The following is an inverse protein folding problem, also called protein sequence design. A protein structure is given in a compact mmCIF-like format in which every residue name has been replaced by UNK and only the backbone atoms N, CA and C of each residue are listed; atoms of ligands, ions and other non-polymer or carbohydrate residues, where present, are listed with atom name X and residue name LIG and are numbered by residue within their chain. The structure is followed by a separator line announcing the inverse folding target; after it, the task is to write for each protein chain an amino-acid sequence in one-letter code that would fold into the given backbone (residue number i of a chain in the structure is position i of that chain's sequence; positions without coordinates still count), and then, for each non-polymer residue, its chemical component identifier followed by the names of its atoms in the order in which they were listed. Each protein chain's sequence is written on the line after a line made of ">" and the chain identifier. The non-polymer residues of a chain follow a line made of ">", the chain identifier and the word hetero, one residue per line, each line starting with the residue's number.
data_IF_017636089519
#
_entry.id   IF_017636089519
#
_cell.length_a   1.000
_cell.length_b   1.000
_cell.length_c   1.000
_cell.angle_alpha   90.00
_cell.angle_beta   90.00
_cell.angle_gamma   90.00
#
_symmetry.space_group_name_H-M   'P 1'
#
loop_
_entity.id
_entity.type
_entity.pdbx_description
1 polymer ?
#
# COMPACT_ATOMS: atom_id res chain seq x y z
N UNK A 1 0.68 56.33 11.72
CA UNK A 1 -0.04 55.33 11.83
C UNK A 1 1.06 54.94 10.61
N UNK A 2 0.92 53.52 10.76
CA UNK A 2 1.73 52.53 9.84
C UNK A 2 3.23 53.02 9.25
N UNK A 3 4.56 52.02 10.31
CA UNK A 3 5.56 51.75 9.63
C UNK A 3 5.30 50.19 8.69
N UNK A 4 5.28 49.98 7.74
CA UNK A 4 6.12 48.35 7.56
C UNK A 4 7.70 48.66 6.42
N UNK A 5 8.86 48.01 7.18
CA UNK A 5 9.56 47.42 6.88
C UNK A 5 9.55 46.73 5.73
N UNK A 6 10.48 45.70 5.04
CA UNK A 6 10.78 44.47 4.39
C UNK A 6 10.10 44.28 3.00
N UNK A 7 11.37 43.63 2.53
CA UNK A 7 12.60 42.75 2.45
C UNK A 7 12.66 41.80 1.14
N UNK A 8 13.93 42.07 0.57
CA UNK A 8 15.13 41.45 0.03
C UNK A 8 14.67 40.50 -1.07
N UNK A 9 14.49 40.81 -2.45
CA UNK A 9 14.97 39.51 -3.60
C UNK A 9 15.28 38.33 -3.44
N UNK A 10 14.79 36.89 -3.83
CA UNK A 10 15.27 35.90 -4.76
C UNK A 10 16.40 35.10 -3.46
N UNK A 11 15.52 33.93 -3.58
CA UNK A 11 15.93 32.26 -3.94
C UNK A 11 15.40 31.81 -4.58
N UNK A 12 15.42 32.32 -6.37
CA UNK A 12 14.87 31.44 -6.66
C UNK A 12 15.42 29.73 -7.14
N UNK A 13 14.59 29.02 -7.06
CA UNK A 13 14.71 27.58 -7.65
C UNK A 13 14.34 27.49 -9.22
N UNK A 14 15.97 27.98 -9.30
CA UNK A 14 16.24 27.80 -10.95
C UNK A 14 15.96 26.01 -11.33
N UNK A 15 15.16 25.74 -12.87
CA UNK A 15 14.67 24.61 -13.49
C UNK A 15 16.38 24.74 -14.18
N UNK A 16 17.17 23.95 -13.70
CA UNK A 16 18.94 23.66 -14.77
C UNK A 16 18.28 22.76 -15.59
N UNK A 17 17.97 22.90 -16.89
CA UNK A 17 18.27 21.86 -17.64
C UNK A 17 19.25 22.42 -18.55
N UNK A 18 20.28 21.19 -18.21
CA UNK A 18 21.89 21.04 -18.80
C UNK A 18 21.28 20.15 -20.34
N UNK A 19 21.51 20.16 -21.52
CA UNK A 19 21.66 19.75 -22.87
C UNK A 19 23.42 19.65 -22.96
N UNK A 20 24.11 18.90 -22.48
CA UNK A 20 25.65 18.73 -23.24
C UNK A 20 25.86 17.25 -23.50
N UNK A 21 25.82 17.49 -25.16
CA UNK A 21 26.04 16.34 -26.09
C UNK A 21 27.71 16.60 -26.37
N UNK A 22 28.24 15.69 -25.39
CA UNK A 22 29.76 15.31 -25.18
C UNK A 22 29.96 14.03 -25.42
N UNK A 23 29.57 13.50 -26.71
CA UNK A 23 30.42 11.96 -26.92
C UNK A 23 30.30 10.88 -26.06
N UNK A 24 29.89 10.24 -26.04
CA UNK A 24 29.58 8.72 -25.80
C UNK A 24 29.39 7.94 -24.05
N UNK A 25 29.26 8.77 -23.16
CA UNK A 25 28.28 8.38 -22.14
C UNK A 25 27.36 8.87 -21.71
N UNK A 26 26.25 8.02 -21.33
CA UNK A 26 24.91 7.94 -21.15
C UNK A 26 25.02 8.03 -19.64
N UNK A 27 25.40 9.10 -19.04
CA UNK A 27 25.36 9.72 -17.50
C UNK A 27 23.82 9.92 -17.23
N UNK A 28 22.99 9.01 -16.87
CA UNK A 28 21.68 9.21 -16.21
C UNK A 28 21.59 9.24 -15.39
N UNK A 29 21.02 10.61 -14.83
CA UNK A 29 20.23 11.23 -13.62
C UNK A 29 20.04 10.70 -12.53
N UNK A 30 20.52 10.64 -11.07
CA UNK A 30 20.33 10.52 -9.60
C UNK A 30 19.19 11.23 -9.64
N UNK A 31 18.27 9.73 -8.74
CA UNK A 31 17.10 10.79 -7.75
C UNK A 31 17.41 10.32 -6.30
N UNK A 32 17.63 11.74 -5.99
CA UNK A 32 17.31 11.57 -4.43
C UNK A 32 15.64 12.25 -4.42
N UNK A 33 14.60 11.64 -4.04
CA UNK A 33 13.97 11.22 -3.11
C UNK A 33 12.61 10.30 -3.19
N UNK A 34 12.64 9.26 -2.83
CA UNK A 34 11.00 8.96 -2.90
C UNK A 34 10.63 8.31 -1.45
N UNK A 35 11.21 8.93 -0.25
CA UNK A 35 10.37 8.64 0.43
C UNK A 35 9.79 10.00 1.59
N UNK A 36 8.78 10.13 1.72
CA UNK A 36 7.87 11.48 2.24
C UNK A 36 8.51 11.82 3.69
N UNK A 37 8.82 12.57 3.87
CA UNK A 37 9.70 13.11 4.87
C UNK A 37 8.51 13.99 5.45
N UNK A 38 7.86 13.44 6.46
CA UNK A 38 6.55 13.81 7.60
C UNK A 38 7.42 15.20 8.31
N UNK A 39 7.85 16.08 8.14
CA UNK A 39 9.03 17.16 8.55
C UNK A 39 8.42 18.91 8.39
N UNK A 40 7.60 18.68 7.63
CA UNK A 40 6.59 19.97 7.44
C UNK A 40 5.41 19.99 7.82
N UNK A 41 5.09 20.08 9.21
CA UNK A 41 3.89 20.44 9.72
C UNK A 41 3.20 22.36 9.22
N UNK A 42 3.21 22.37 7.86
CA UNK A 42 2.62 23.54 8.06
C UNK A 42 0.77 23.11 7.29
N UNK A 43 -0.07 23.79 8.25
CA UNK A 43 -1.54 23.56 7.98
C UNK A 43 -2.13 23.92 6.49
N UNK A 44 -1.58 24.40 5.81
CA UNK A 44 -2.03 25.20 4.62
C UNK A 44 -1.48 24.41 3.42
N UNK A 45 -1.07 23.19 3.33
CA UNK A 45 -1.18 22.46 1.93
C UNK A 45 -2.48 21.53 1.57
N UNK A 46 -2.80 21.55 0.65
CA UNK A 46 -3.49 20.07 -0.08
C UNK A 46 -3.41 19.12 0.95
N UNK A 47 -4.67 17.62 0.95
CA UNK A 47 -4.44 16.57 1.86
C UNK A 47 -2.92 16.06 0.96
N UNK A 48 -1.89 15.84 2.43
CA UNK A 48 -0.90 15.55 1.90
C UNK A 48 -1.32 13.84 1.30
N UNK A 49 -0.92 13.89 -0.32
CA UNK A 49 -1.28 12.30 -0.64
C UNK A 49 -0.21 12.55 -1.00
N UNK A 50 0.78 11.06 0.03
CA UNK A 50 1.48 10.47 -0.04
C UNK A 50 1.76 9.83 -1.62
N UNK A 51 2.65 9.27 -2.16
CA UNK A 51 2.37 8.68 -3.41
C UNK A 51 1.94 6.97 -2.94
N UNK A 52 1.38 6.47 -4.01
CA UNK A 52 1.04 5.08 -3.85
C UNK A 52 2.57 4.17 -3.80
N UNK A 53 2.70 3.36 -2.25
CA UNK A 53 3.59 2.49 -2.22
C UNK A 53 3.58 1.06 -3.50
N UNK A 54 5.15 0.91 -3.79
CA UNK A 54 4.85 -0.13 -4.79
C UNK A 54 5.70 -1.17 -4.27
N UNK A 55 5.77 -2.68 -3.94
CA UNK A 55 6.20 -3.70 -3.69
C UNK A 55 6.36 -4.66 -4.27
N UNK A 56 7.82 -5.09 -4.51
CA UNK A 56 8.12 -6.48 -5.07
C UNK A 56 7.64 -7.91 -4.47
N UNK A 57 7.40 -8.55 -4.52
CA UNK A 57 7.43 -10.36 -3.71
C UNK A 57 7.55 -10.80 -4.89
N UNK A 58 7.88 -12.72 -4.35
CA UNK A 58 8.13 -13.69 -5.22
C UNK A 58 7.54 -13.81 -6.32
N UNK A 59 6.19 -13.72 -6.41
CA UNK A 59 4.72 -14.25 -7.36
C UNK A 59 4.62 -12.32 -8.15
N UNK A 60 5.28 -11.14 -7.94
CA UNK A 60 5.15 -9.94 -8.84
C UNK A 60 5.06 -8.68 -8.30
N UNK A 61 4.70 -7.78 -8.38
CA UNK A 61 5.08 -6.31 -8.34
C UNK A 61 3.43 -6.24 -7.55
N UNK A 62 3.18 -5.61 -6.15
CA UNK A 62 1.83 -4.74 -5.76
C UNK A 62 2.14 -3.11 -5.67
N UNK A 63 1.03 -2.72 -6.08
CA UNK A 63 0.80 -1.43 -5.60
C UNK A 63 -0.33 -0.98 -4.75
N UNK A 64 0.27 -0.59 -3.53
CA UNK A 64 -0.91 -0.35 -2.27
C UNK A 64 -1.34 1.18 -2.16
N UNK A 65 -1.98 1.46 -1.11
CA UNK A 65 -2.00 2.91 -1.24
C UNK A 65 -1.88 3.39 0.21
N UNK A 66 -1.37 4.64 0.34
CA UNK A 66 -0.91 5.37 1.80
C UNK A 66 -2.87 5.35 2.61
N UNK A 67 -2.55 5.04 4.05
CA UNK A 67 -3.75 5.59 4.79
C UNK A 67 -3.53 6.36 5.98
N UNK A 68 -4.07 7.10 6.30
CA UNK A 68 -4.07 8.03 7.24
C UNK A 68 -4.32 6.66 8.99
N UNK A 69 -3.14 6.91 9.59
CA UNK A 69 -3.47 6.26 10.92
C UNK A 69 -5.44 6.06 12.01
N UNK A 70 -5.61 5.57 12.24
CA UNK A 70 -7.14 5.34 12.85
C UNK A 70 -6.51 6.40 14.03
N UNK A 71 -5.22 6.55 14.69
CA UNK A 71 -5.13 7.07 16.25
C UNK A 71 -5.30 8.79 15.58
N UNK A 72 -5.31 9.56 14.54
CA UNK A 72 -5.04 10.73 14.40
C UNK A 72 -4.04 11.38 14.80
N UNK A 73 -2.93 10.06 15.04
CA UNK A 73 -1.55 10.88 15.60
C UNK A 73 -0.89 11.32 14.23
N UNK A 74 -1.42 11.83 13.22
CA UNK A 74 -0.68 12.75 11.84
C UNK A 74 -0.01 11.26 10.97
N UNK A 75 0.38 9.92 11.59
CA UNK A 75 1.39 9.00 10.99
C UNK A 75 0.16 8.73 9.74
N UNK A 76 0.62 8.03 9.07
CA UNK A 76 0.28 6.99 7.92
C UNK A 76 0.64 5.45 7.89
N UNK A 77 -0.08 4.38 7.27
CA UNK A 77 0.34 3.07 7.30
C UNK A 77 0.44 3.04 5.26
N UNK A 78 1.22 2.08 4.80
CA UNK A 78 0.82 1.69 3.66
C UNK A 78 -0.41 0.47 3.59
N UNK A 79 -0.78 -0.04 2.77
CA UNK A 79 -1.67 -1.01 2.91
C UNK A 79 -1.92 -1.78 1.61
N UNK A 80 -2.51 -2.80 1.64
CA UNK A 80 -2.47 -3.36 -0.06
C UNK A 80 -3.49 -4.96 0.24
N UNK A 81 -4.11 -4.43 -0.40
CA UNK A 81 -5.53 -5.40 -0.36
C UNK A 81 -5.36 -6.21 -1.14
N UNK A 82 -5.88 -7.56 -1.07
CA UNK A 82 -6.34 -8.80 -1.77
C UNK A 82 -5.21 -9.51 -2.30
N UNK A 83 -4.20 -9.43 -1.59
CA UNK A 83 -2.68 -10.19 -2.42
C UNK A 83 -2.82 -11.58 -2.28
N UNK A 84 -2.84 -12.45 -3.43
CA UNK A 84 -3.12 -13.85 -3.16
C UNK A 84 -1.90 -14.57 -2.53
N UNK A 85 -2.17 -15.20 -1.94
CA UNK A 85 -1.25 -15.99 -0.95
C UNK A 85 -1.36 -17.87 -1.28
N UNK A 86 -2.52 -17.87 -2.02
CA UNK A 86 -2.65 -19.31 -2.64
C UNK A 86 -3.39 -19.79 -3.79
N UNK A 87 -3.18 -20.74 -4.44
CA UNK A 87 -4.72 -20.93 -5.69
C UNK A 87 -5.46 -20.70 -5.33
N UNK A 88 -6.79 -20.63 -6.08
CA UNK A 88 -7.93 -20.69 -5.92
C UNK A 88 -8.39 -22.33 -5.19
N UNK A 89 -8.72 -22.90 -4.09
CA UNK A 89 -9.47 -24.07 -4.06
C UNK A 89 -10.06 -24.61 -4.74
N UNK A 90 -10.67 -24.42 -5.79
CA UNK A 90 -11.82 -24.76 -6.77
C UNK A 90 -11.43 -25.96 -7.69
N UNK A 91 -12.69 -27.03 -8.16
CA UNK A 91 -12.31 -27.51 -9.35
C UNK A 91 -11.41 -28.88 -8.28
N UNK A 92 -10.97 -29.18 -9.06
CA UNK A 92 -9.01 -30.57 -8.41
C UNK A 92 -8.94 -29.87 -7.31
N UNK A 93 -8.51 -29.05 -7.09
CA UNK A 93 -8.33 -28.11 -5.12
C UNK A 93 -8.92 -28.23 -4.50
N UNK A 94 -10.15 -28.43 -5.09
CA UNK A 94 -11.05 -28.79 -3.70
C UNK A 94 -10.52 -29.83 -2.62
N UNK A 95 -10.66 -29.23 -1.48
CA UNK A 95 -10.54 -29.98 -0.24
C UNK A 95 -9.07 -30.51 -0.28
N UNK A 96 -8.13 -29.78 -1.38
CA UNK A 96 -6.49 -30.65 -1.12
C UNK A 96 -6.02 -29.15 0.02
N UNK A 97 -5.29 -29.82 0.60
CA UNK A 97 -3.73 -28.90 0.30
C UNK A 97 -3.72 -27.05 -0.26
N UNK A 98 -3.39 -26.19 0.66
CA UNK A 98 -3.20 -24.95 -0.42
C UNK A 98 -1.70 -25.12 -1.60
N UNK A 99 -1.74 -24.75 -2.53
CA UNK A 99 -0.95 -24.58 -3.01
C UNK A 99 0.25 -23.38 -3.91
N UNK A 100 1.17 -23.11 -3.84
CA UNK A 100 1.54 -21.59 -4.04
C UNK A 100 0.62 -20.72 -4.91
N UNK A 101 0.83 -19.41 -4.64
CA UNK A 101 -0.15 -18.44 -6.18
C UNK A 101 0.53 -18.40 -7.14
N UNK A 102 -0.16 -18.41 -8.59
CA UNK A 102 0.23 -18.05 -9.54
C UNK A 102 0.98 -16.90 -9.53
N UNK A 103 2.43 -17.08 -10.41
CA UNK A 103 2.85 -15.23 -10.09
C UNK A 103 2.02 -14.85 -11.46
N UNK A 104 2.11 -13.26 -11.55
CA UNK A 104 1.48 -12.19 -12.37
C UNK A 104 2.48 -11.47 -13.10
N UNK A 105 2.04 -11.15 -14.46
CA UNK A 105 2.99 -10.14 -14.93
C UNK A 105 2.12 -8.89 -14.52
N UNK A 106 3.13 -8.08 -14.66
CA UNK A 106 3.05 -6.69 -14.71
C UNK A 106 2.85 -6.44 -12.61
N UNK A 107 2.42 -4.80 -12.86
CA UNK A 107 1.91 -4.64 -11.23
C UNK A 107 0.59 -4.78 -10.89
N UNK A 108 0.39 -5.86 -9.82
CA UNK A 108 -1.11 -5.78 -9.64
C UNK A 108 -1.64 -4.92 -8.64
N UNK A 109 -2.65 -4.58 -8.92
CA UNK A 109 -3.64 -2.92 -7.87
C UNK A 109 -4.26 -3.71 -6.66
N UNK A 110 -3.55 -3.32 -5.49
CA UNK A 110 -3.87 -3.59 -4.12
C UNK A 110 -4.27 -2.22 -3.80
N UNK A 111 -4.60 -1.68 -4.21
CA UNK A 111 -5.08 -0.12 -3.21
C UNK A 111 -6.11 -0.14 -2.59
N UNK A 112 -7.40 -0.79 -3.47
CA UNK A 112 -8.86 -0.53 -2.36
C UNK A 112 -9.12 -2.21 -2.30
N UNK A 113 -9.54 -1.76 -0.96
CA UNK A 113 -10.49 -3.10 0.18
C UNK A 113 -11.37 -3.56 -0.88
N UNK A 114 -11.52 -4.65 -1.17
CA UNK A 114 -12.87 -5.92 -1.91
C UNK A 114 -13.18 -6.20 -0.76
N UNK A 115 -14.46 -5.75 -0.15
CA UNK A 115 -15.23 -6.62 1.05
C UNK A 115 -16.10 -7.47 0.53
N UNK A 116 -16.40 -8.08 -1.14
CA UNK A 116 -16.94 -8.97 -1.76
C UNK A 116 -16.26 -10.42 -1.12
N UNK A 117 -14.67 -10.09 -0.94
CA UNK A 117 -14.11 -11.14 -1.15
C UNK A 117 -14.20 -11.81 0.17
N UNK A 118 -15.04 -13.16 0.47
CA UNK A 118 -14.78 -13.70 1.58
C UNK A 118 -15.00 -15.26 1.00
N UNK A 119 -14.40 -16.52 2.19
CA UNK A 119 -14.78 -17.88 1.44
C UNK A 119 -16.31 -17.74 1.99
N UNK A 120 -16.86 -19.59 1.32
CA UNK A 120 -17.95 -19.50 1.66
C UNK A 120 -18.14 -20.17 3.08
N UNK A 121 -19.48 -19.08 3.20
CA UNK A 121 -19.52 -19.80 4.86
C UNK A 121 -21.18 -19.45 4.85
N UNK A 122 -21.72 -19.96 6.82
CA UNK A 122 -23.14 -20.01 6.46
C UNK A 122 -23.00 -19.02 7.78
N UNK A 123 -23.95 -17.85 7.12
CA UNK A 123 -23.88 -16.73 8.15
C UNK A 123 -25.30 -16.79 8.56
N UNK A 124 -25.58 -17.19 9.87
CA UNK A 124 -27.20 -17.10 10.30
C UNK A 124 -28.11 -17.83 9.59
N UNK A 125 -27.84 -19.01 8.71
CA UNK A 125 -28.54 -19.63 7.56
C UNK A 125 -28.59 -19.76 6.54
N UNK A 126 -27.77 -18.24 5.82
CA UNK A 126 -27.97 -17.46 4.71
C UNK A 126 -26.51 -18.06 3.98
N UNK A 127 -25.71 -18.93 2.78
CA UNK A 127 -25.01 -19.08 2.75
C UNK A 127 -24.01 -17.94 1.71
N UNK A 128 -23.18 -17.31 1.93
CA UNK A 128 -22.37 -16.50 1.09
C UNK A 128 -21.10 -16.84 0.63
N UNK A 129 -20.10 -16.05 0.05
CA UNK A 129 -19.13 -15.83 -0.49
C UNK A 129 -18.38 -16.50 -1.42
N UNK A 130 -17.53 -17.32 -1.73
CA UNK A 130 -16.56 -17.64 -3.07
C UNK A 130 -15.68 -18.22 -2.19
N UNK A 131 -15.16 -19.49 -3.34
CA UNK A 131 -14.32 -20.67 -2.90
C UNK A 131 -13.13 -20.17 -3.10
N UNK A 132 -12.60 -18.92 -4.58
CA UNK A 132 -11.69 -18.37 -4.54
C UNK A 132 -11.96 -17.28 -3.53
N UNK A 133 -10.80 -17.76 -2.23
CA UNK A 133 -11.07 -16.69 -1.16
C UNK A 133 -10.13 -16.35 -0.63
N UNK A 134 -8.63 -17.07 -1.17
CA UNK A 134 -7.72 -17.56 -0.59
C UNK A 134 -6.46 -15.99 -0.85
N UNK A 135 -6.49 -15.07 0.10
CA UNK A 135 -6.15 -13.68 -0.01
C UNK A 135 -5.95 -12.83 1.18
N UNK A 136 -5.12 -12.33 0.98
CA UNK A 136 -4.54 -11.52 2.76
C UNK A 136 -4.56 -9.93 2.57
N UNK A 137 -4.65 -9.13 3.16
CA UNK A 137 -4.58 -8.00 3.44
C UNK A 137 -2.90 -7.68 4.24
N UNK A 138 -2.36 -6.93 3.62
CA UNK A 138 -1.30 -6.45 4.98
C UNK A 138 -0.97 -4.63 4.67
N UNK A 139 -0.50 -4.18 6.44
CA UNK A 139 -0.56 -3.06 6.51
C UNK A 139 0.82 -3.05 6.85
N UNK A 140 1.45 -1.98 6.36
CA UNK A 140 3.04 -1.94 7.07
C UNK A 140 3.02 -0.28 7.25
N UNK A 141 3.21 -0.13 8.89
CA UNK A 141 3.47 1.21 9.61
C UNK A 141 4.55 2.58 9.09
N UNK A 142 4.25 3.44 9.29
CA UNK A 142 5.44 4.19 8.50
C UNK A 142 6.71 4.52 8.99
N UNK A 143 7.92 4.34 8.33
CA UNK A 143 9.07 3.96 9.01
C UNK A 143 10.30 4.37 8.65
N UNK A 144 10.97 4.95 9.43
CA UNK A 144 12.02 5.86 9.12
C UNK A 144 13.43 5.14 8.49
N UNK A 145 13.18 4.65 7.68
CA UNK A 145 14.28 4.10 6.71
C UNK A 145 13.86 2.45 6.22
N UNK A 146 15.05 1.72 5.94
CA UNK A 146 15.03 0.39 5.80
C UNK A 146 15.08 -0.17 6.95
N UNK A 147 14.44 -0.83 7.78
CA UNK A 147 14.19 -1.40 8.71
C UNK A 147 13.33 -2.57 8.88
N UNK A 148 13.56 -3.79 9.49
CA UNK A 148 13.07 -4.85 9.23
C UNK A 148 11.95 -4.77 10.95
N UNK A 149 10.93 -5.35 10.64
CA UNK A 149 10.15 -5.16 11.12
C UNK A 149 9.43 -6.26 11.94
N UNK A 150 8.37 -6.70 13.08
CA UNK A 150 8.55 -7.45 13.54
C UNK A 150 7.01 -7.74 12.67
N UNK A 151 6.65 -8.91 12.31
CA UNK A 151 5.50 -9.07 11.16
C UNK A 151 4.63 -9.94 12.12
N UNK A 152 3.23 -9.79 12.47
CA UNK A 152 2.50 -10.24 13.22
C UNK A 152 1.23 -10.36 12.24
N UNK A 153 0.50 -11.97 12.07
CA UNK A 153 -0.31 -12.66 11.84
C UNK A 153 -1.63 -12.40 12.51
N UNK A 154 -2.50 -11.64 11.55
CA UNK A 154 -4.09 -11.68 12.27
C UNK A 154 -4.80 -12.56 11.34
N UNK A 155 -5.47 -13.89 12.32
CA UNK A 155 -5.97 -14.75 12.10
C UNK A 155 -7.21 -14.93 12.66
N UNK A 156 -8.41 -14.08 11.42
CA UNK A 156 -10.11 -14.00 11.95
C UNK A 156 -10.39 -15.58 12.27
N UNK A 157 -10.32 -15.61 13.52
CA UNK A 157 -10.90 -17.32 13.67
C UNK A 157 -12.64 -17.18 14.21
N UNK A 158 -13.46 -18.06 13.79
CA UNK A 158 -14.64 -18.07 14.55
C UNK A 158 -15.01 -19.30 14.33
N UNK A 159 -15.88 -19.71 15.71
CA UNK A 159 -16.55 -21.22 15.67
C UNK A 159 -17.29 -21.80 14.63
N UNK A 160 -16.11 -21.66 13.61
CA UNK A 160 -16.39 -23.22 12.25
C UNK A 160 -17.70 -21.43 11.27
N UNK A 161 -18.13 -21.00 11.39
CA UNK A 161 -19.13 -20.68 10.62
C UNK A 161 -19.16 -18.87 9.68
N UNK A 162 -18.35 -18.18 10.22
CA UNK A 162 -18.52 -16.76 10.34
C UNK A 162 -16.78 -16.13 10.58
N UNK A 163 -16.41 -15.37 9.46
CA UNK A 163 -15.36 -14.53 9.51
C UNK A 163 -14.63 -13.64 7.79
N UNK A 164 -14.52 -12.54 7.61
CA UNK A 164 -13.94 -12.44 6.62
C UNK A 164 -13.08 -11.38 7.04
N UNK A 165 -11.21 -10.87 7.07
CA UNK A 165 -10.92 -9.58 6.83
C UNK A 165 -11.03 -8.71 6.40
N UNK A 166 -12.23 -8.58 5.58
CA UNK A 166 -12.72 -7.44 5.32
C UNK A 166 -13.90 -7.17 5.60
N UNK A 167 -14.34 -7.59 6.46
CA UNK A 167 -15.55 -7.08 7.40
C UNK A 167 -14.77 -5.64 8.88
N UNK A 168 -15.22 -4.83 8.31
CA UNK A 168 -14.68 -3.68 9.29
C UNK A 168 -15.68 -3.92 10.76
N UNK A 169 -15.19 -3.83 11.66
CA UNK A 169 -15.47 -3.98 12.83
C UNK A 169 -15.87 -2.34 13.14
N UNK A 170 -17.20 -1.69 12.70
CA UNK A 170 -17.55 -0.02 13.21
C UNK A 170 -17.62 -0.09 14.91
#
# INVERSE_FOLDING_TARGET
>A
MWDSKKGRVAVGCGVMVAVSVLVGLVIYYASKDPYCKCEDLNRDRPPFVCPDPVITVEEGSLVGSCKPDITGNGKQYAAFFGVPYAKPPVGELRFKEPRPADKWVGVRDAKVQDDTVQCVQNVSGTVSGREDCLYMNIYVPETSGKVLLSTKIFQCDSAVYDNSPNHGDV
#
